data_IF_789158514679
#
_entry.id   IF_789158514679
#
_cell.length_a   1.000
_cell.length_b   1.000
_cell.length_c   1.000
_cell.angle_alpha   90.00
_cell.angle_beta   90.00
_cell.angle_gamma   90.00
#
_symmetry.space_group_name_H-M   'P 1'
#
loop_
_entity.id
_entity.type
_entity.pdbx_description
1 polymer ?
#
# COMPACT_ATOMS: atom_id res chain seq x y z
N UNK A 1 -18.35 -9.66 2.04
CA UNK A 1 -17.71 -8.20 1.32
C UNK A 1 -17.57 -8.02 -0.16
N UNK A 2 -18.00 -7.27 -0.73
CA UNK A 2 -18.22 -6.91 -1.84
C UNK A 2 -16.72 -6.70 -2.42
N UNK A 3 -15.46 -6.94 -3.43
CA UNK A 3 -14.11 -6.59 -3.76
C UNK A 3 -15.14 -5.46 -5.19
N UNK A 4 -14.79 -4.29 -5.27
CA UNK A 4 -15.06 -3.58 -5.98
C UNK A 4 -14.22 -3.19 -6.97
N UNK A 5 -14.97 -3.50 -8.84
CA UNK A 5 -14.21 -3.89 -9.66
C UNK A 5 -13.53 -2.37 -10.35
N UNK A 6 -12.65 -2.81 -10.08
CA UNK A 6 -11.52 -1.43 -10.37
C UNK A 6 -11.31 -1.02 -11.50
N UNK A 7 -12.00 0.17 -11.89
CA UNK A 7 -11.85 0.74 -13.20
C UNK A 7 -12.84 2.08 -12.60
N UNK A 8 -11.96 3.05 -11.48
CA UNK A 8 -12.57 4.72 -11.65
C UNK A 8 -11.36 5.27 -10.93
N UNK A 9 -10.14 5.41 -11.55
CA UNK A 9 -8.91 6.08 -11.02
C UNK A 9 -8.73 5.62 -9.11
N UNK A 10 -7.81 4.89 -9.11
CA UNK A 10 -7.35 3.60 -7.87
C UNK A 10 -6.63 5.29 -6.68
N UNK A 11 -6.06 6.40 -7.79
CA UNK A 11 -5.94 7.42 -6.84
C UNK A 11 -6.67 7.46 -5.92
N UNK A 12 -8.21 8.26 -6.65
CA UNK A 12 -9.29 9.33 -6.53
C UNK A 12 -10.08 8.45 -5.39
N UNK A 13 -10.04 7.07 -5.61
CA UNK A 13 -10.71 6.17 -4.32
C UNK A 13 -10.09 6.12 -3.62
N UNK A 14 -8.22 6.28 -3.52
CA UNK A 14 -7.65 6.07 -1.88
C UNK A 14 -7.46 7.54 -1.88
N UNK A 15 -8.07 8.63 -1.90
CA UNK A 15 -8.24 10.15 -1.84
C UNK A 15 -9.36 10.32 -0.69
N UNK A 16 -10.51 9.39 -1.66
CA UNK A 16 -11.97 9.59 -1.04
C UNK A 16 -12.15 8.53 0.58
N UNK A 17 -11.00 7.30 1.01
CA UNK A 17 -10.87 7.05 1.90
C UNK A 17 -10.46 7.57 3.60
N UNK A 18 -11.26 7.32 4.18
CA UNK A 18 -11.32 8.47 5.62
C UNK A 18 -10.28 7.83 6.41
N UNK A 19 -9.48 8.97 6.83
CA UNK A 19 -8.52 8.96 7.51
C UNK A 19 -6.88 8.17 6.52
N UNK A 20 -7.03 8.71 5.43
CA UNK A 20 -5.86 8.49 4.11
C UNK A 20 -5.77 10.21 4.09
N UNK A 21 -4.03 10.33 4.57
CA UNK A 21 -3.90 11.26 3.27
C UNK A 21 -3.05 10.97 2.82
N UNK A 22 -2.78 12.10 0.97
CA UNK A 22 -1.80 12.02 0.08
C UNK A 22 -1.01 13.26 0.16
N UNK A 23 0.20 12.72 0.40
CA UNK A 23 0.91 14.02 -0.04
C UNK A 23 1.57 13.51 -1.61
N UNK A 24 1.24 14.97 -2.03
CA UNK A 24 2.07 14.45 -3.66
C UNK A 24 3.58 14.45 -4.13
N UNK A 25 4.29 14.72 -2.89
CA UNK A 25 5.96 14.37 -2.84
C UNK A 25 6.78 13.90 -1.60
N UNK A 26 6.16 13.46 -0.61
CA UNK A 26 7.00 12.80 0.38
C UNK A 26 8.42 12.65 -0.09
N UNK A 27 9.21 13.10 0.72
CA UNK A 27 10.48 12.25 0.61
C UNK A 27 10.88 11.58 2.06
N UNK A 28 11.56 9.92 1.84
CA UNK A 28 11.34 9.49 3.20
C UNK A 28 12.67 10.40 4.31
N UNK A 29 13.13 11.07 3.99
CA UNK A 29 14.33 12.09 4.67
C UNK A 29 13.56 12.88 5.03
N UNK A 30 12.11 13.21 4.59
CA UNK A 30 11.06 14.11 5.74
C UNK A 30 11.04 14.02 6.96
N UNK A 31 11.58 14.74 7.76
CA UNK A 31 11.24 14.57 9.73
C UNK A 31 9.23 14.15 9.42
N UNK A 32 8.28 14.95 8.87
CA UNK A 32 7.41 14.86 8.88
C UNK A 32 6.79 13.17 8.40
N UNK A 33 7.59 12.30 7.63
CA UNK A 33 6.84 10.88 7.12
C UNK A 33 7.53 10.17 8.14
N UNK A 34 8.54 10.29 8.90
CA UNK A 34 9.11 9.62 10.11
C UNK A 34 8.60 9.76 10.87
N UNK A 35 8.22 11.17 11.42
CA UNK A 35 7.43 11.59 12.71
C UNK A 35 5.76 10.39 12.39
N UNK A 36 5.15 10.31 11.33
CA UNK A 36 3.88 9.79 11.13
C UNK A 36 4.24 8.10 11.31
N UNK A 37 5.10 7.98 10.78
CA UNK A 37 5.36 6.29 11.14
C UNK A 37 5.88 5.85 12.65
N UNK A 38 6.00 7.27 13.24
CA UNK A 38 6.67 7.16 14.91
C UNK A 38 5.70 7.25 15.63
N UNK A 39 4.59 7.61 15.34
CA UNK A 39 3.25 7.87 15.42
C UNK A 39 2.01 6.15 15.39
N UNK A 40 2.98 5.76 14.39
CA UNK A 40 2.11 4.31 14.40
C UNK A 40 1.51 4.38 13.43
N UNK A 41 1.57 5.59 12.46
CA UNK A 41 0.71 5.52 11.57
C UNK A 41 0.98 4.73 9.88
N UNK A 42 0.02 3.87 9.23
CA UNK A 42 0.31 3.46 7.91
C UNK A 42 0.62 4.14 7.14
N UNK A 43 2.01 4.33 6.42
CA UNK A 43 2.59 4.89 5.61
C UNK A 43 2.95 4.19 4.72
N UNK A 44 2.55 4.56 2.95
CA UNK A 44 2.97 3.71 1.62
C UNK A 44 3.20 4.83 0.87
N UNK A 45 4.27 4.09 0.35
CA UNK A 45 4.83 5.41 -1.16
C UNK A 45 4.68 4.50 -1.93
N UNK A 46 4.24 5.35 -3.31
CA UNK A 46 4.10 5.12 -4.27
C UNK A 46 5.27 6.17 -5.52
N UNK A 47 5.99 5.50 -6.14
CA UNK A 47 7.55 6.20 -7.04
C UNK A 47 7.38 5.34 -8.58
N UNK A 48 7.49 6.63 -9.69
CA UNK A 48 8.00 6.58 -9.95
C UNK A 48 9.00 6.10 -11.03
N UNK A 49 9.85 5.29 -11.51
CA UNK A 49 10.72 4.74 -11.83
C UNK A 49 11.17 3.81 -12.81
N UNK A 50 12.21 4.42 -13.85
CA UNK A 50 12.51 4.15 -14.95
C UNK A 50 11.47 3.72 -16.02
N UNK A 51 9.98 4.31 -16.20
CA UNK A 51 8.72 3.82 -17.34
C UNK A 51 7.90 2.94 -16.34
N UNK A 52 8.17 2.95 -15.10
CA UNK A 52 7.53 1.75 -14.36
C UNK A 52 7.33 2.61 -12.84
N UNK A 53 6.18 1.85 -12.34
CA UNK A 53 5.26 2.55 -10.72
C UNK A 53 5.79 1.34 -10.31
N UNK A 54 5.86 1.56 -8.73
CA UNK A 54 6.49 0.57 -7.43
C UNK A 54 5.75 0.93 -6.47
N UNK A 55 4.81 0.24 -5.62
CA UNK A 55 4.64 0.75 -4.43
C UNK A 55 5.16 -0.18 -3.14
N UNK A 56 5.09 0.61 -2.10
CA UNK A 56 6.04 0.19 -0.57
C UNK A 56 5.18 0.44 0.64
N UNK A 57 4.66 -0.08 1.76
CA UNK A 57 4.04 0.05 2.36
C UNK A 57 5.81 0.17 3.82
N UNK A 58 5.66 0.99 5.04
CA UNK A 58 6.75 1.54 5.61
C UNK A 58 6.37 0.52 7.07
N UNK A 59 6.71 -0.58 7.29
CA UNK A 59 6.16 -1.36 8.57
C UNK A 59 6.68 -0.76 9.82
N UNK A 60 7.85 -0.61 10.15
CA UNK A 60 8.42 -0.25 11.16
C UNK A 60 9.81 0.73 10.69
N UNK A 61 10.55 2.20 11.68
CA UNK A 61 11.59 2.52 11.36
C UNK A 61 12.40 1.66 10.54
N UNK A 62 12.96 1.99 9.02
CA UNK A 62 14.02 1.47 8.32
C UNK A 62 13.26 0.09 7.74
N UNK A 63 11.93 -0.75 7.39
CA UNK A 63 11.89 -1.43 6.92
C UNK A 63 10.67 -0.93 6.37
N UNK A 64 11.14 -1.45 4.98
CA UNK A 64 9.68 -1.36 3.91
C UNK A 64 9.63 -2.21 3.21
N UNK A 65 8.29 -2.45 3.20
CA UNK A 65 7.49 -3.87 2.56
C UNK A 65 6.97 -3.33 1.20
N UNK A 66 7.76 -4.20 -0.47
CA UNK A 66 7.06 -3.64 -1.21
C UNK A 66 5.71 -4.63 -1.29
N UNK A 67 4.72 -3.89 -1.92
CA UNK A 67 2.88 -3.88 -2.54
C UNK A 67 3.20 -4.14 -4.46
N UNK A 68 3.48 -3.54 -4.91
CA UNK A 68 3.93 -3.73 -5.88
C UNK A 68 5.15 -3.54 -6.96
N UNK A 69 5.86 -3.86 -7.69
CA UNK A 69 6.92 -3.72 -8.29
C UNK A 69 6.96 -3.23 -10.35
N UNK A 70 7.34 -3.26 -10.74
CA UNK A 70 7.53 -3.11 -12.42
C UNK A 70 5.77 -3.12 -12.67
N UNK A 71 5.11 -2.29 -12.41
CA UNK A 71 3.67 -2.38 -12.97
C UNK A 71 3.59 -0.49 -13.00
N UNK A 72 2.09 -0.43 -14.01
CA UNK A 72 1.79 0.88 -14.16
C UNK A 72 1.24 1.48 -12.96
N UNK A 73 0.63 2.35 -13.06
CA UNK A 73 0.35 3.59 -11.89
C UNK A 73 -0.74 3.40 -11.15
N UNK A 74 -1.59 2.69 -11.75
CA UNK A 74 -2.67 2.19 -11.55
C UNK A 74 -2.63 0.73 -10.57
N UNK A 75 -1.75 -0.09 -10.93
CA UNK A 75 -1.62 -1.39 -10.46
C UNK A 75 -0.96 -0.89 -9.01
N UNK A 76 0.13 -0.38 -8.87
CA UNK A 76 0.46 0.47 -8.08
C UNK A 76 -0.09 0.74 -6.67
N UNK A 77 -1.06 2.24 -7.41
CA UNK A 77 -2.12 2.49 -6.68
C UNK A 77 -3.06 1.44 -6.08
N UNK A 78 -3.43 0.06 -6.99
CA UNK A 78 -3.92 -0.58 -6.27
C UNK A 78 -3.75 -1.49 -5.80
N UNK A 79 -2.78 -1.89 -5.60
CA UNK A 79 -1.62 -2.93 -4.33
C UNK A 79 -2.11 -1.68 -3.15
N UNK A 80 -2.01 -0.33 -2.80
CA UNK A 80 -1.91 0.28 -1.74
C UNK A 80 -3.64 -0.08 -1.28
N UNK A 81 -4.55 0.01 -2.58
CA UNK A 81 -5.85 0.06 -1.86
C UNK A 81 -6.08 -1.42 -1.02
N UNK A 82 -5.46 -2.65 -1.70
CA UNK A 82 -5.68 -3.82 -1.36
C UNK A 82 -5.42 -3.82 -0.19
N UNK A 83 -3.83 -3.46 0.21
CA UNK A 83 -3.01 -3.77 1.71
C UNK A 83 -3.69 -3.10 2.36
N UNK A 84 -3.72 -2.26 2.32
CA UNK A 84 -4.87 -1.08 3.34
C UNK A 84 -6.49 -1.45 4.00
N UNK A 85 -6.83 -2.40 2.79
CA UNK A 85 -8.57 -3.09 3.12
C UNK A 85 -8.04 -4.26 3.86
N UNK A 86 -7.13 -4.86 3.59
CA UNK A 86 -6.64 -6.19 4.57
C UNK A 86 -6.22 -6.20 5.65
N UNK A 87 -5.78 -5.24 5.88
CA UNK A 87 -4.92 -4.85 7.05
C UNK A 87 -5.99 -3.92 8.38
N UNK A 88 -7.08 -3.68 7.94
CA UNK A 88 -7.96 -3.04 8.26
C UNK A 88 -8.69 -2.91 9.62
N UNK A 89 -8.35 -4.27 10.07
CA UNK A 89 -8.61 -5.38 11.47
C UNK A 89 -7.32 -5.55 11.79
N UNK A 90 -6.05 -5.20 11.55
CA UNK A 90 -5.13 -5.43 12.46
C UNK A 90 -4.63 -4.14 13.33
N UNK A 91 -4.29 -4.22 14.35
CA UNK A 91 -4.11 -3.10 15.31
C UNK A 91 -2.73 -2.40 14.56
N UNK A 92 -2.74 -1.48 15.02
CA UNK A 92 -0.98 -0.79 14.24
C UNK A 92 -0.32 -0.89 15.43
N UNK A 93 -0.76 -1.08 16.57
CA UNK A 93 0.39 -0.54 18.20
C UNK A 93 1.30 -2.02 17.95
N UNK A 94 2.64 -1.70 18.11
CA UNK A 94 3.64 -2.43 17.87
C UNK A 94 3.85 -3.76 18.67
N UNK A 95 3.43 -4.76 17.63
CA UNK A 95 3.47 -6.10 18.31
C UNK A 95 3.97 -7.15 17.78
N UNK A 96 4.66 -8.46 17.38
CA UNK A 96 5.25 -9.42 16.74
C UNK A 96 4.01 -9.64 15.46
N UNK A 97 3.35 -9.60 16.62
CA UNK A 97 1.73 -11.00 15.86
C UNK A 97 1.30 -9.71 14.67
N UNK A 98 1.45 -8.65 15.00
CA UNK A 98 0.38 -7.54 13.86
C UNK A 98 1.71 -7.04 12.92
N UNK A 99 2.62 -7.88 13.41
CA UNK A 99 4.18 -7.14 12.43
C UNK A 99 4.02 -8.60 11.32
N UNK A 100 3.74 -9.59 11.66
CA UNK A 100 3.50 -11.05 11.03
C UNK A 100 2.42 -10.99 9.94
N UNK A 101 1.25 -10.09 10.43
CA UNK A 101 0.16 -10.62 9.94
C UNK A 101 0.28 -9.09 8.50
N UNK A 102 1.14 -8.18 9.13
CA UNK A 102 0.93 -7.19 7.94
C UNK A 102 1.93 -7.74 7.03
N UNK A 103 3.43 -8.44 6.96
CA UNK A 103 4.25 -9.02 6.10
C UNK A 103 3.43 -10.23 5.42
N UNK A 104 2.69 -10.93 5.90
CA UNK A 104 1.74 -11.78 4.71
C UNK A 104 1.01 -11.68 4.00
N UNK A 105 0.39 -10.11 4.86
CA UNK A 105 -0.27 -9.44 3.61
C UNK A 105 0.08 -8.32 2.69
N UNK A 106 1.27 -8.07 2.90
CA UNK A 106 2.11 -7.44 1.74
C UNK A 106 2.47 -8.07 1.05
N UNK A 107 3.56 -9.35 1.62
CA UNK A 107 3.62 -10.29 0.21
C UNK A 107 2.73 -10.91 -0.92
N UNK A 108 1.42 -11.22 -0.22
CA UNK A 108 0.25 -11.66 -0.65
C UNK A 108 -0.27 -10.49 -1.87
N UNK A 109 0.11 -9.42 -1.32
CA UNK A 109 -0.66 -7.73 -1.99
C UNK A 109 0.74 -7.93 -3.01
N UNK A 110 2.14 -8.40 -3.34
CA UNK A 110 2.91 -8.06 -3.99
C UNK A 110 2.81 -9.50 -5.38
N UNK A 111 2.59 -10.20 -4.78
CA UNK A 111 2.33 -11.39 -5.67
C UNK A 111 1.42 -11.14 -6.48
N UNK A 112 0.37 -10.26 -6.17
CA UNK A 112 -0.97 -10.18 -6.74
C UNK A 112 -0.51 -8.88 -7.86
N UNK A 113 0.55 -7.84 -7.55
CA UNK A 113 0.21 -6.72 -8.03
C UNK A 113 1.49 -6.84 -8.72
N UNK A 114 2.68 -7.27 -8.65
CA UNK A 114 3.72 -6.70 -9.37
C UNK A 114 4.00 -7.53 -11.43
N UNK A 115 4.41 -7.13 -11.81
CA UNK A 115 5.12 -7.20 -13.28
C UNK A 115 3.13 -7.49 -13.72
N UNK A 116 2.82 -6.36 -13.38
CA UNK A 116 1.08 -6.46 -14.18
C UNK A 116 0.80 -4.97 -14.75
N UNK A 117 0.45 -5.02 -16.02
CA UNK A 117 0.01 -3.57 -16.44
C UNK A 117 -1.77 -3.74 -17.07
N UNK A 118 -2.45 -4.42 -16.48
CA UNK A 118 -3.61 -4.94 -16.08
C UNK A 118 -4.07 -6.07 -15.07
N UNK A 119 -5.19 -5.81 -14.21
CA UNK A 119 -5.20 -6.72 -13.06
C UNK A 119 -6.36 -6.81 -12.81
N UNK A 120 -6.89 -8.46 -12.96
CA UNK A 120 -7.88 -8.57 -12.76
C UNK A 120 -7.72 -9.67 -11.49
N UNK A 121 -8.40 -8.98 -10.35
CA UNK A 121 -8.20 -9.92 -9.14
C UNK A 121 -9.31 -11.28 -8.90
N UNK A 122 -8.22 -12.13 -8.59
CA UNK A 122 -9.20 -13.41 -8.08
C UNK A 122 -10.31 -13.05 -7.39
N UNK A 123 -11.65 -13.52 -7.92
CA UNK A 123 -12.55 -13.44 -6.65
C UNK A 123 -12.82 -14.29 -5.67
N UNK A 124 -13.36 -13.36 -4.46
CA UNK A 124 -12.94 -14.07 -2.71
C UNK A 124 -14.27 -14.96 -2.70
N UNK A 125 -13.80 -16.37 -2.12
CA UNK A 125 -14.82 -17.19 -1.62
C UNK A 125 -15.93 -17.20 -1.09
#
# INVERSE_FOLDING_TARGET
>A
MAFLPIDQSSRDRLAAMPGVTIFPRPSPRRPEVRALVMQGLRCCEVVAEAGAHRAAYHLRLGTWLPLAEDGDEEAAFAAVLAFLALVAAVPQHYAPEHDAAERATAATVLTAFSGRSTISLPRAA
#
